data_IF_149275333596
#
_entry.id   IF_149275333596
#
_cell.length_a   1.000
_cell.length_b   1.000
_cell.length_c   1.000
_cell.angle_alpha   90.00
_cell.angle_beta   90.00
_cell.angle_gamma   90.00
#
_symmetry.space_group_name_H-M   'P 1'
#
loop_
_entity.id
_entity.type
_entity.pdbx_description
1 polymer ?
#
# COMPACT_ATOMS: atom_id res chain seq x y z
N UNK A 1 -10.71 5.80 -3.87
CA UNK A 1 -9.30 4.54 -3.71
C UNK A 1 -9.82 3.92 -3.20
N UNK A 2 -10.85 2.98 -3.88
CA UNK A 2 -11.79 1.95 -3.12
C UNK A 2 -11.03 0.94 -3.21
N UNK A 3 -9.41 0.72 -3.07
CA UNK A 3 -9.18 -0.70 -2.55
C UNK A 3 -8.35 -0.17 -1.46
N UNK A 4 -8.15 0.96 -1.09
CA UNK A 4 -7.67 1.53 0.13
C UNK A 4 -8.08 1.25 1.29
N UNK A 5 -7.99 0.33 2.28
CA UNK A 5 -8.71 0.42 3.65
C UNK A 5 -8.26 1.71 4.76
N UNK A 6 -9.34 2.30 5.10
CA UNK A 6 -9.46 3.19 6.11
C UNK A 6 -8.13 3.09 7.12
N UNK A 7 -7.41 1.92 7.76
CA UNK A 7 -6.50 1.75 8.48
C UNK A 7 -5.31 1.71 7.32
N UNK A 8 -5.29 1.62 6.20
CA UNK A 8 -3.87 2.04 5.58
C UNK A 8 -3.32 2.83 5.12
N UNK A 9 -4.65 3.88 5.02
CA UNK A 9 -4.67 5.08 4.72
C UNK A 9 -3.92 5.92 6.24
N UNK A 10 -4.64 5.36 7.31
CA UNK A 10 -4.57 6.29 8.02
C UNK A 10 -2.78 5.75 8.67
N UNK A 11 -2.08 4.61 8.30
CA UNK A 11 -1.04 3.84 8.51
C UNK A 11 0.27 5.24 7.86
N UNK A 12 -0.36 5.52 6.74
CA UNK A 12 0.43 6.07 5.72
C UNK A 12 0.40 7.54 6.05
N UNK A 13 -0.72 8.11 6.39
CA UNK A 13 -0.51 9.68 6.48
C UNK A 13 0.53 9.53 8.16
N UNK A 14 -0.07 8.41 8.93
CA UNK A 14 1.15 8.76 10.29
C UNK A 14 2.41 8.57 9.94
N UNK A 15 2.91 7.85 8.85
CA UNK A 15 4.30 7.55 8.36
C UNK A 15 5.05 8.42 7.99
N UNK A 16 4.36 9.77 7.34
CA UNK A 16 5.05 10.64 6.40
C UNK A 16 4.55 11.73 7.62
N UNK A 17 4.83 11.69 8.48
CA UNK A 17 4.71 13.03 9.53
C UNK A 17 6.11 13.41 9.61
N UNK A 18 6.47 14.82 9.94
CA UNK A 18 5.21 15.69 10.36
C UNK A 18 4.62 16.56 8.76
N UNK A 19 4.86 15.02 7.65
CA UNK A 19 3.85 15.73 6.96
C UNK A 19 2.70 15.96 6.54
N UNK A 20 1.43 16.65 5.68
CA UNK A 20 0.49 16.51 5.84
C UNK A 20 -0.67 15.16 5.36
N UNK A 21 -1.40 14.71 5.66
CA UNK A 21 -1.95 13.55 5.23
C UNK A 21 -2.18 13.54 3.90
N UNK A 22 -2.08 12.66 2.64
CA UNK A 22 -1.94 12.34 1.73
C UNK A 22 -3.45 12.49 0.84
N UNK A 23 -2.99 13.67 -0.33
CA UNK A 23 -4.78 14.25 -0.82
C UNK A 23 -4.46 14.12 -2.14
N UNK A 24 -3.24 13.67 -2.53
CA UNK A 24 -3.15 13.17 -4.12
C UNK A 24 -3.02 12.17 -4.26
N UNK A 25 -3.85 11.16 -4.79
CA UNK A 25 -3.14 9.95 -5.03
C UNK A 25 -2.04 9.33 -5.93
N UNK A 26 -1.53 10.91 -6.62
CA UNK A 26 -0.29 10.43 -7.49
C UNK A 26 0.74 11.06 -7.02
N UNK A 27 0.59 11.87 -5.96
CA UNK A 27 1.50 12.10 -4.44
C UNK A 27 3.22 11.10 -4.52
N UNK A 28 4.04 11.59 -4.43
CA UNK A 28 5.22 9.99 -4.08
C UNK A 28 4.82 10.23 -2.59
N UNK A 29 4.91 8.77 -2.44
CA UNK A 29 4.85 8.27 -0.70
C UNK A 29 6.33 8.53 -0.17
N UNK A 30 6.85 8.54 -1.06
CA UNK A 30 8.26 8.45 -0.75
C UNK A 30 9.11 7.50 0.29
N UNK A 31 8.46 6.59 0.08
CA UNK A 31 9.10 4.98 0.85
C UNK A 31 10.23 4.70 0.82
N UNK A 32 11.43 4.35 1.71
CA UNK A 32 12.22 4.16 1.56
C UNK A 32 12.65 2.83 1.74
N UNK A 33 13.57 1.72 2.25
CA UNK A 33 13.61 0.70 2.01
C UNK A 33 12.86 0.03 3.33
N UNK A 34 13.52 0.86 4.09
CA UNK A 34 13.02 0.34 5.54
C UNK A 34 11.51 0.51 5.81
N UNK A 35 10.91 1.71 5.03
CA UNK A 35 9.93 2.10 5.17
C UNK A 35 9.12 0.98 4.61
N UNK A 36 9.07 0.47 3.35
CA UNK A 36 8.80 -0.27 2.30
C UNK A 36 8.19 -1.89 3.30
N UNK A 37 9.46 -2.42 3.90
CA UNK A 37 9.59 -3.13 4.86
C UNK A 37 8.62 -3.31 5.48
N UNK A 38 8.03 -2.21 6.64
CA UNK A 38 7.23 -1.85 7.79
C UNK A 38 5.88 -2.09 6.88
N UNK A 39 5.62 -1.28 6.09
CA UNK A 39 4.44 -1.22 4.99
C UNK A 39 4.04 -2.44 4.49
N UNK A 40 5.14 -3.29 4.22
CA UNK A 40 4.89 -5.01 3.65
C UNK A 40 4.35 -5.46 5.45
N UNK A 41 5.19 -5.20 6.04
CA UNK A 41 4.63 -6.23 7.46
C UNK A 41 3.41 -5.35 8.24
N UNK A 42 3.08 -4.32 8.03
CA UNK A 42 1.37 -3.86 8.40
C UNK A 42 0.57 -4.39 7.31
N UNK A 43 0.77 -4.77 6.30
CA UNK A 43 -0.22 -5.48 5.18
C UNK A 43 -0.15 -6.60 5.63
N UNK A 44 0.76 -7.58 5.95
CA UNK A 44 0.45 -9.02 6.50
C UNK A 44 -0.23 -8.80 7.46
N UNK A 45 0.11 -7.99 8.48
CA UNK A 45 -0.40 -8.88 9.86
C UNK A 45 -1.45 -8.01 10.26
N UNK A 46 -1.54 -6.37 10.18
CA UNK A 46 -2.90 -5.77 10.22
C UNK A 46 -4.30 -6.39 9.35
N UNK A 47 -3.80 -6.45 7.92
CA UNK A 47 -5.02 -6.39 6.90
C UNK A 47 -4.73 -7.79 6.90
N UNK A 48 -4.12 -8.50 6.96
CA UNK A 48 -4.03 -9.69 5.72
C UNK A 48 -3.89 -10.11 4.96
N UNK A 49 -3.11 -9.26 4.43
CA UNK A 49 -2.76 -9.16 2.36
C UNK A 49 -1.35 -9.17 2.24
N UNK A 50 -0.98 -10.63 2.11
CA UNK A 50 -0.16 -11.06 1.51
C UNK A 50 0.71 -10.63 0.34
N UNK A 51 1.88 -9.88 0.33
CA UNK A 51 3.02 -9.33 -0.65
C UNK A 51 4.05 -10.41 -1.37
N UNK A 52 3.61 -10.68 -2.39
CA UNK A 52 4.79 -11.63 -2.83
C UNK A 52 6.21 -10.62 -3.46
N UNK A 53 6.96 -12.02 -3.25
CA UNK A 53 8.41 -11.35 -4.14
C UNK A 53 8.39 -10.47 -5.50
N UNK A 54 7.50 -11.31 -6.10
CA UNK A 54 7.86 -10.26 -7.05
C UNK A 54 6.67 -9.09 -7.64
N UNK A 55 5.58 -8.66 -6.22
CA UNK A 55 4.88 -7.45 -6.01
C UNK A 55 5.95 -6.34 -5.21
N UNK A 56 7.00 -6.87 -4.48
CA UNK A 56 7.91 -5.87 -3.90
C UNK A 56 8.62 -4.75 -4.98
N UNK A 57 8.10 -4.05 -5.93
CA UNK A 57 8.61 -3.08 -7.16
C UNK A 57 8.06 -1.78 -6.04
N UNK A 58 9.43 -1.03 -6.11
CA UNK A 58 9.48 0.53 -5.93
C UNK A 58 8.01 1.13 -6.43
N UNK A 59 7.49 0.62 -7.58
CA UNK A 59 6.84 1.16 -8.62
C UNK A 59 4.72 1.05 -8.18
N UNK A 60 5.14 -0.45 -7.48
CA UNK A 60 3.48 -0.73 -7.06
C UNK A 60 3.44 0.41 -5.78
N UNK A 61 4.77 0.64 -4.96
CA UNK A 61 4.65 1.61 -3.64
C UNK A 61 5.08 3.04 -4.35
N UNK A 62 4.77 3.04 -4.89
CA UNK A 62 5.12 4.55 -5.45
C UNK A 62 4.75 5.90 -4.80
N UNK A 63 3.00 5.72 -5.14
CA UNK A 63 1.89 6.41 -4.99
C UNK A 63 0.75 5.62 -4.29
N UNK A 64 -0.22 6.32 -3.73
CA UNK A 64 -1.11 5.67 -3.26
C UNK A 64 -2.24 5.01 -4.35
N UNK A 65 -2.07 5.44 -5.43
CA UNK A 65 -2.80 5.05 -6.60
C UNK A 65 -2.10 3.56 -7.02
N UNK A 66 -1.35 3.37 -6.91
CA UNK A 66 -0.21 2.42 -7.88
C UNK A 66 -0.29 1.63 -6.46
N UNK A 67 -0.62 1.78 -4.96
CA UNK A 67 -0.61 0.59 -4.23
C UNK A 67 -2.46 0.39 -4.24
N UNK A 68 -3.41 0.99 -4.90
CA UNK A 68 -4.78 0.88 -4.95
C UNK A 68 -4.58 0.12 -5.97
N UNK A 69 -3.87 0.24 -7.76
CA UNK A 69 -3.56 -0.95 -8.19
C UNK A 69 -3.33 -2.48 -7.86
N UNK A 70 -2.39 -2.21 -7.19
CA UNK A 70 -2.13 -3.47 -6.73
C UNK A 70 -2.72 -4.33 -6.05
N UNK A 71 -3.39 -3.33 -4.68
CA UNK A 71 -4.30 -4.31 -3.88
C UNK A 71 -5.86 -4.74 -5.13
N UNK A 72 -6.06 -4.39 -5.79
CA UNK A 72 -7.21 -4.53 -6.84
C UNK A 72 -6.81 -5.35 -7.54
N UNK A 73 -5.71 -5.59 -8.04
CA UNK A 73 -5.10 -6.97 -8.50
C UNK A 73 -5.04 -8.04 -7.98
N UNK A 74 -4.54 -8.05 -6.43
CA UNK A 74 -4.84 -9.25 -5.50
C UNK A 74 -6.15 -9.42 -5.60
N UNK A 75 -7.41 -8.87 -5.26
CA UNK A 75 -7.69 -9.02 -4.69
C UNK A 75 -9.30 -9.47 -5.90
N UNK A 76 -8.70 -9.32 -7.22
CA UNK A 76 -9.21 -9.84 -8.68
C UNK A 76 -8.71 -11.55 -8.53
N UNK A 77 -7.36 -11.15 -8.10
CA UNK A 77 -7.14 -12.40 -8.48
C UNK A 77 -7.65 -13.80 -7.20
N UNK A 78 -7.40 -13.31 -6.06
CA UNK A 78 -7.68 -14.02 -4.91
C UNK A 78 -9.49 -14.57 -5.70
N UNK A 79 -11.00 -13.64 -6.08
CA UNK A 79 -11.78 -13.96 -6.19
C UNK A 79 -11.55 -15.02 -7.75
N UNK A 80 -10.54 -14.80 -8.98
CA UNK A 80 -10.32 -16.04 -9.85
C UNK A 80 -10.06 -17.20 -9.46
N UNK A 81 -9.20 -17.13 -7.72
CA UNK A 81 -9.05 -18.36 -7.84
C UNK A 81 -9.81 -19.52 -6.82
N UNK A 82 -11.53 -18.91 -6.60
CA UNK A 82 -12.42 -19.64 -6.16
C UNK A 82 -12.89 -20.24 -7.77
#
# INVERSE_FOLDING_TARGET
MTNIPPKLKEYLDTARAPLPPISDPDEPLQVDSLGLIRLVAFLESDLGIRIEDEELLAENFATLRSLDDLLAAKAGAAEAAI
#
